data_IF_258358746273
#
_entry.id   IF_258358746273
#
_cell.length_a   1.000
_cell.length_b   1.000
_cell.length_c   1.000
_cell.angle_alpha   90.00
_cell.angle_beta   90.00
_cell.angle_gamma   90.00
#
_symmetry.space_group_name_H-M   'P 1'
#
loop_
_entity.id
_entity.type
_entity.pdbx_description
1 polymer ?
#
# COMPACT_ATOMS: atom_id res chain seq x y z
N UNK A 1 -56.95 -9.47 9.12
CA UNK A 1 -57.64 -9.02 7.91
C UNK A 1 -56.05 -8.13 7.30
N UNK A 2 -55.52 -8.73 6.25
CA UNK A 2 -54.47 -7.82 5.70
C UNK A 2 -54.66 -7.32 4.40
N UNK A 3 -54.55 -5.94 4.48
CA UNK A 3 -54.06 -5.69 3.01
C UNK A 3 -53.19 -4.92 3.12
N UNK A 4 -51.90 -5.08 2.50
CA UNK A 4 -50.79 -4.89 1.66
C UNK A 4 -50.05 -3.37 1.33
N UNK A 5 -48.95 -3.10 1.20
CA UNK A 5 -48.51 -2.08 0.04
C UNK A 5 -47.62 -1.15 0.67
N UNK A 6 -46.62 -0.67 0.90
CA UNK A 6 -45.66 0.17 -0.16
C UNK A 6 -44.23 -0.37 0.12
N UNK A 7 -44.06 -1.42 -0.90
CA UNK A 7 -42.65 -1.48 -1.41
C UNK A 7 -41.86 0.17 -1.65
N UNK A 8 -41.38 0.53 -1.10
CA UNK A 8 -39.74 1.05 -1.59
C UNK A 8 -38.68 -0.05 -1.58
N UNK A 9 -37.84 -0.43 -2.45
CA UNK A 9 -36.87 -1.01 -3.11
C UNK A 9 -35.71 0.16 -2.35
N UNK A 10 -34.80 -0.60 -1.19
CA UNK A 10 -33.73 -1.09 -1.47
C UNK A 10 -33.40 -1.75 -1.43
N UNK A 11 -33.21 -2.62 -2.44
CA UNK A 11 -32.09 -3.40 -3.12
C UNK A 11 -30.79 -3.32 -3.60
N UNK A 12 -29.97 -2.93 -1.94
CA UNK A 12 -29.29 -2.24 -2.32
C UNK A 12 -27.81 -3.05 -2.92
N UNK A 13 -27.79 -3.10 -4.33
CA UNK A 13 -27.33 -3.57 -5.15
C UNK A 13 -25.91 -4.43 -4.16
N UNK A 14 -25.97 -5.74 -3.77
CA UNK A 14 -25.02 -6.58 -3.44
C UNK A 14 -24.28 -7.08 -4.63
N UNK A 15 -23.56 -6.24 -4.87
CA UNK A 15 -22.25 -6.49 -6.77
C UNK A 15 -21.76 -5.38 -6.86
N UNK A 16 -20.69 -5.50 -6.02
CA UNK A 16 -18.93 -5.20 -6.05
C UNK A 16 -18.35 -5.37 -4.89
N UNK A 17 -19.04 -6.15 -4.22
CA UNK A 17 -17.62 -6.87 -3.19
C UNK A 17 -16.53 -7.60 -4.42
N UNK A 18 -15.69 -7.13 -5.08
CA UNK A 18 -14.77 -7.55 -5.68
C UNK A 18 -13.87 -8.43 -4.16
N UNK A 19 -13.90 -9.45 -4.34
CA UNK A 19 -12.79 -10.37 -3.78
C UNK A 19 -12.01 -9.38 -4.23
N UNK A 20 -10.98 -9.02 -3.15
CA UNK A 20 -10.08 -8.61 -3.11
C UNK A 20 -9.23 -9.62 -2.29
N UNK A 21 -8.56 -10.75 -3.58
CA UNK A 21 -8.02 -11.70 -3.36
C UNK A 21 -6.84 -11.37 -3.06
N UNK A 22 -6.61 -11.93 -1.64
CA UNK A 22 -5.33 -12.12 -0.62
C UNK A 22 -4.41 -12.49 -1.23
N UNK A 23 -4.05 -12.40 -2.45
CA UNK A 23 -3.12 -12.84 -3.08
C UNK A 23 -1.32 -12.51 -2.71
N UNK A 24 -0.76 -13.19 -1.94
CA UNK A 24 0.97 -12.95 -2.01
C UNK A 24 1.51 -12.72 -3.24
N UNK A 25 1.93 -11.27 -3.51
CA UNK A 25 2.52 -11.25 -4.88
C UNK A 25 3.30 -12.05 -5.46
N UNK A 26 3.30 -12.35 -6.60
CA UNK A 26 4.37 -13.39 -7.57
C UNK A 26 5.56 -12.67 -7.59
N UNK A 27 6.12 -13.17 -7.70
CA UNK A 27 8.11 -12.64 -7.66
C UNK A 27 7.86 -11.34 -9.19
N UNK A 28 7.11 -11.77 -9.58
CA UNK A 28 7.18 -10.46 -11.56
C UNK A 28 6.07 -9.50 -10.47
N UNK A 29 5.33 -9.98 -9.78
CA UNK A 29 5.07 -8.58 -9.19
C UNK A 29 5.39 -7.66 -8.08
N UNK A 30 6.40 -8.39 -7.51
CA UNK A 30 7.48 -7.76 -6.48
C UNK A 30 8.33 -6.64 -7.66
N UNK A 31 8.67 -7.68 -8.18
CA UNK A 31 9.74 -6.86 -9.24
C UNK A 31 9.08 -5.40 -10.00
N UNK A 32 8.06 -6.17 -10.49
CA UNK A 32 7.23 -4.61 -10.94
C UNK A 32 7.10 -3.49 -9.72
N UNK A 33 6.71 -3.58 -8.37
CA UNK A 33 6.49 -2.68 -7.88
C UNK A 33 7.68 -2.55 -7.14
N UNK A 34 8.83 -3.24 -6.88
CA UNK A 34 10.49 -2.39 -6.92
C UNK A 34 10.50 -1.34 -8.05
N UNK A 35 10.00 -1.51 -9.30
CA UNK A 35 10.82 -0.24 -9.98
C UNK A 35 10.28 0.64 -10.16
N UNK A 36 8.50 0.51 -9.99
CA UNK A 36 7.75 1.50 -9.92
C UNK A 36 7.76 2.37 -8.37
N UNK A 37 8.56 1.86 -6.86
CA UNK A 37 9.26 2.84 -6.05
C UNK A 37 10.57 3.13 -6.13
N UNK A 38 11.16 2.20 -7.26
CA UNK A 38 12.15 3.07 -7.33
C UNK A 38 12.14 4.60 -8.34
N UNK A 39 11.30 4.36 -9.24
CA UNK A 39 10.67 5.83 -9.89
C UNK A 39 10.76 6.93 -9.16
N UNK A 40 9.82 6.43 -8.20
CA UNK A 40 9.60 7.74 -7.07
C UNK A 40 10.48 8.36 -6.56
N UNK A 41 11.41 7.34 -6.21
CA UNK A 41 12.57 7.64 -5.58
C UNK A 41 13.83 8.64 -6.43
N UNK A 42 13.10 8.50 -7.55
CA UNK A 42 13.80 9.40 -8.68
C UNK A 42 13.33 10.58 -9.07
N UNK A 43 11.83 10.99 -8.68
CA UNK A 43 11.27 11.72 -8.94
C UNK A 43 11.97 13.24 -8.11
N UNK A 44 12.15 14.68 -8.71
CA UNK A 44 12.35 15.55 -8.60
C UNK A 44 11.88 15.87 -7.03
N UNK A 45 11.08 15.90 -6.60
CA UNK A 45 9.68 16.06 -5.34
C UNK A 45 10.33 15.09 -4.33
N UNK A 46 10.59 13.99 -4.37
CA UNK A 46 11.39 13.20 -3.34
C UNK A 46 12.61 13.44 -3.20
N UNK A 47 13.32 14.46 -3.72
CA UNK A 47 14.66 14.60 -3.62
C UNK A 47 14.82 15.94 -2.73
N UNK A 48 13.50 16.48 -2.28
CA UNK A 48 13.90 17.94 -1.99
C UNK A 48 13.76 17.31 -0.38
N UNK A 49 14.24 18.21 0.40
CA UNK A 49 15.08 18.04 2.04
C UNK A 49 13.33 17.99 2.83
N UNK A 50 12.65 18.51 2.28
CA UNK A 50 11.02 18.39 3.24
C UNK A 50 10.39 17.41 2.90
N UNK A 51 11.02 16.41 1.92
CA UNK A 51 10.64 15.12 2.42
C UNK A 51 11.73 13.95 2.23
N UNK A 52 12.66 14.12 2.61
CA UNK A 52 13.80 13.12 3.56
C UNK A 52 13.44 12.19 4.35
N UNK A 53 12.17 12.21 4.98
CA UNK A 53 11.51 11.43 5.62
C UNK A 53 10.84 10.79 5.14
N UNK A 54 9.90 10.75 3.30
CA UNK A 54 9.23 9.97 2.51
C UNK A 54 10.53 9.03 1.97
N UNK A 55 11.36 9.77 1.51
CA UNK A 55 12.55 9.28 0.88
C UNK A 55 13.19 7.92 1.85
N UNK A 56 13.22 8.09 2.54
CA UNK A 56 13.76 7.12 3.46
C UNK A 56 12.87 5.63 3.75
N UNK A 57 11.88 6.26 4.19
CA UNK A 57 10.31 5.39 3.89
C UNK A 57 10.71 4.07 2.86
N UNK A 58 10.27 5.06 1.67
CA UNK A 58 10.67 4.30 0.20
C UNK A 58 12.09 3.58 -0.30
N UNK A 59 13.04 4.01 0.38
CA UNK A 59 14.41 3.12 0.59
C UNK A 59 13.99 1.75 1.40
N UNK A 60 13.42 2.16 2.51
CA UNK A 60 13.12 1.00 3.60
C UNK A 60 12.33 0.26 2.92
N UNK A 61 11.16 0.55 2.11
CA UNK A 61 10.48 -0.02 1.44
C UNK A 61 11.58 -0.79 0.53
N UNK A 62 11.97 -0.55 -0.60
CA UNK A 62 12.45 -1.28 -1.29
C UNK A 62 13.37 -2.26 -0.60
N UNK A 63 14.14 -2.57 0.17
CA UNK A 63 15.09 -3.10 0.95
C UNK A 63 13.87 -3.97 1.65
N UNK A 64 12.91 -3.86 2.04
CA UNK A 64 11.81 -5.02 2.46
C UNK A 64 11.24 -6.10 1.51
N UNK A 65 10.97 -5.52 0.17
CA UNK A 65 10.56 -6.02 -1.06
C UNK A 65 12.01 -6.62 -1.48
N UNK A 66 13.05 -6.31 -1.94
CA UNK A 66 14.23 -6.90 -2.13
C UNK A 66 14.85 -8.10 -1.57
N UNK A 67 14.70 -7.82 -0.17
CA UNK A 67 14.79 -8.76 1.28
C UNK A 67 13.82 -9.77 1.16
N UNK A 68 12.54 -9.59 0.53
CA UNK A 68 11.22 -10.61 0.55
C UNK A 68 11.04 -10.90 2.43
N UNK A 69 11.18 -9.86 3.41
CA UNK A 69 10.82 -9.25 4.36
C UNK A 69 9.60 -9.12 5.04
N UNK A 70 9.07 -10.50 5.46
CA UNK A 70 7.48 -10.35 5.74
C UNK A 70 7.08 -9.57 7.40
N UNK A 71 8.17 -9.68 8.13
CA UNK A 71 8.32 -9.26 9.51
C UNK A 71 8.33 -8.34 9.87
N UNK A 72 7.32 -7.49 10.82
CA UNK A 72 7.52 -6.13 11.20
C UNK A 72 8.45 -5.53 12.09
N UNK A 73 8.96 -6.86 12.72
CA UNK A 73 10.59 -6.43 13.59
C UNK A 73 11.61 -6.64 13.34
N UNK A 74 11.69 -6.63 11.50
CA UNK A 74 12.45 -6.33 10.73
C UNK A 74 12.69 -5.00 10.18
N UNK A 75 11.76 -4.04 10.25
CA UNK A 75 11.41 -2.97 9.90
C UNK A 75 12.43 -2.05 10.71
N UNK A 76 13.25 -0.88 9.54
CA UNK A 76 14.00 0.17 10.62
C UNK A 76 13.12 1.14 11.37
N UNK A 77 13.56 0.91 12.85
CA UNK A 77 12.55 1.67 13.58
C UNK A 77 13.30 2.75 13.90
N UNK A 78 14.41 3.23 13.18
CA UNK A 78 14.71 4.68 13.27
C UNK A 78 14.09 5.76 12.31
N UNK A 79 13.05 5.03 11.39
CA UNK A 79 12.15 6.07 10.61
C UNK A 79 11.28 6.80 11.36
N UNK A 80 11.04 7.98 11.49
CA UNK A 80 10.18 8.82 11.33
C UNK A 80 8.64 8.45 11.69
N UNK A 81 8.19 8.68 12.61
CA UNK A 81 6.51 7.94 13.45
C UNK A 81 6.08 8.79 12.25
N UNK A 82 4.85 8.34 11.48
CA UNK A 82 3.96 8.84 10.77
C UNK A 82 4.21 7.90 8.98
N UNK A 83 4.33 8.96 8.15
CA UNK A 83 4.10 8.72 6.66
C UNK A 83 5.44 7.73 6.47
N UNK A 84 6.99 8.02 6.55
CA UNK A 84 7.82 7.47 6.92
C UNK A 84 7.84 5.46 7.17
N UNK A 85 7.34 5.41 8.04
CA UNK A 85 6.93 4.31 8.89
C UNK A 85 5.53 3.59 8.35
N UNK A 86 5.20 4.42 7.80
CA UNK A 86 3.91 3.89 6.93
C UNK A 86 3.67 3.10 5.96
N UNK A 87 4.96 3.85 4.75
CA UNK A 87 5.35 3.31 3.64
C UNK A 87 6.06 1.62 3.47
N UNK A 88 6.92 2.11 5.12
CA UNK A 88 7.38 0.42 5.23
C UNK A 88 7.05 -0.44 5.60
N UNK A 89 6.06 -0.21 6.77
CA UNK A 89 4.61 -1.32 6.60
C UNK A 89 3.99 -1.57 5.83
N UNK A 90 3.49 -1.14 5.09
CA UNK A 90 2.70 -1.48 4.03
C UNK A 90 3.74 -2.03 2.86
N UNK A 91 4.71 -1.92 2.73
CA UNK A 91 5.88 -3.04 1.99
C UNK A 91 5.98 -4.12 2.50
N UNK A 92 5.42 -4.74 3.76
CA UNK A 92 5.67 -6.15 4.36
C UNK A 92 3.92 -6.32 4.41
N UNK A 93 2.93 -5.75 4.56
CA UNK A 93 1.82 -5.84 3.99
C UNK A 93 1.54 -5.96 2.66
N UNK A 94 2.21 -5.88 1.83
CA UNK A 94 2.11 -6.12 0.40
C UNK A 94 2.42 -7.43 0.31
N UNK A 95 4.02 -8.02 0.60
CA UNK A 95 4.61 -8.85 0.50
C UNK A 95 3.47 -10.34 1.27
N UNK A 96 2.73 -9.71 2.10
CA UNK A 96 2.01 -10.79 2.90
C UNK A 96 0.37 -10.83 2.12
N UNK A 97 0.30 -10.01 0.97
CA UNK A 97 -1.13 -9.64 0.28
C UNK A 97 -2.05 -9.15 1.15
N UNK A 98 -1.87 -8.38 2.03
CA UNK A 98 -2.71 -7.77 3.16
C UNK A 98 -2.99 -6.53 2.35
N UNK A 99 -2.32 -5.98 1.38
CA UNK A 99 -2.31 -4.35 1.26
C UNK A 99 -2.04 -4.87 -0.35
N UNK A 100 -2.97 -4.00 -1.26
CA UNK A 100 -2.46 -3.66 -2.76
C UNK A 100 -1.31 -2.90 -3.47
N UNK A 101 -0.71 -3.47 -4.39
CA UNK A 101 0.17 -2.47 -4.85
C UNK A 101 -0.04 -0.57 -4.98
N UNK A 102 -1.37 -0.60 -4.87
CA UNK A 102 -1.86 0.71 -5.54
C UNK A 102 -1.68 1.13 -4.26
N UNK A 103 -2.09 0.91 -3.37
CA UNK A 103 -2.05 1.24 -1.54
C UNK A 103 -0.84 1.86 -1.23
N UNK A 104 -0.01 0.68 -1.33
CA UNK A 104 1.69 1.00 -1.16
C UNK A 104 2.24 2.05 -2.15
N UNK A 105 1.80 2.94 -3.42
CA UNK A 105 2.32 3.68 -4.08
C UNK A 105 1.52 4.99 -3.91
N UNK A 106 0.74 5.31 -3.13
CA UNK A 106 -0.89 6.18 -3.05
C UNK A 106 0.08 7.71 -1.80
N UNK A 107 1.09 6.78 -1.27
CA UNK A 107 2.11 7.80 -0.43
C UNK A 107 2.19 8.74 -1.42
N UNK A 108 2.00 9.88 -2.02
CA UNK A 108 2.01 11.14 -2.40
C UNK A 108 3.48 11.77 -1.73
N UNK A 109 4.60 12.29 -2.63
CA UNK A 109 5.48 13.06 -1.73
C UNK A 109 5.25 14.22 -2.02
N UNK A 110 4.07 14.71 -3.06
CA UNK A 110 4.08 15.94 -3.83
C UNK A 110 2.86 17.38 -2.82
N UNK A 111 2.23 16.77 -1.79
CA UNK A 111 0.97 16.84 -0.82
C UNK A 111 1.33 17.97 -0.13
#
# INVERSE_FOLDING_TARGET
MEITSLLIFCNMNSSEQKDYEHSTPSEEQIEETIQMVARILQHPATSRDENAGIKNGYREAIKILTGNIRSYEEIDLMLEAGQPLSIAVMAVDYLNGECSQKALLAVDPTR
#
